data_IF_489322839906
#
_entry.id   IF_489322839906
#
_cell.length_a   1.000
_cell.length_b   1.000
_cell.length_c   1.000
_cell.angle_alpha   90.00
_cell.angle_beta   90.00
_cell.angle_gamma   90.00
#
_symmetry.space_group_name_H-M   'P 1'
#
loop_
_entity.id
_entity.type
_entity.pdbx_description
1 polymer ?
#
# COMPACT_ATOMS: atom_id res chain seq x y z
N UNK A 1 53.66 6.64 -33.90
CA UNK A 1 52.94 6.37 -32.07
C UNK A 1 52.18 7.44 -31.92
N UNK A 2 50.67 7.02 -32.74
CA UNK A 2 49.27 7.74 -32.62
C UNK A 2 48.20 6.71 -33.09
N UNK A 3 48.39 5.16 -32.70
CA UNK A 3 46.95 4.72 -32.57
C UNK A 3 46.76 3.85 -31.54
N UNK A 4 47.32 4.34 -30.35
CA UNK A 4 46.74 4.28 -28.78
C UNK A 4 46.04 4.74 -27.89
N UNK A 5 46.01 6.26 -28.08
CA UNK A 5 45.23 6.92 -27.79
C UNK A 5 43.29 6.58 -27.48
N UNK A 6 43.56 6.08 -28.93
CA UNK A 6 41.63 6.00 -29.74
C UNK A 6 41.13 4.83 -28.60
N UNK A 7 41.85 3.51 -27.93
CA UNK A 7 41.19 2.45 -27.62
C UNK A 7 41.15 2.50 -26.27
N UNK A 8 41.00 3.70 -25.43
CA UNK A 8 40.81 3.64 -23.77
C UNK A 8 39.38 4.37 -24.16
N UNK A 9 39.22 5.40 -25.13
CA UNK A 9 38.08 6.07 -24.91
C UNK A 9 36.67 5.41 -25.08
N UNK A 10 36.89 3.86 -26.06
CA UNK A 10 35.61 2.94 -26.13
C UNK A 10 35.56 2.24 -24.78
N UNK A 11 36.50 2.23 -23.71
CA UNK A 11 36.27 1.53 -22.65
C UNK A 11 35.69 2.10 -21.69
N UNK A 12 35.42 3.22 -21.71
CA UNK A 12 35.05 4.01 -20.47
C UNK A 12 33.22 4.41 -20.75
N UNK A 13 32.83 4.18 -21.98
CA UNK A 13 31.71 4.50 -22.55
C UNK A 13 30.82 3.38 -22.19
N UNK A 14 31.15 2.35 -21.86
CA UNK A 14 30.50 0.63 -21.60
C UNK A 14 29.92 0.83 -20.17
N UNK A 15 30.71 0.76 -19.06
CA UNK A 15 30.36 0.68 -18.22
C UNK A 15 29.58 1.97 -17.05
N UNK A 16 29.50 2.96 -17.95
CA UNK A 16 28.76 4.64 -18.07
C UNK A 16 26.89 4.15 -18.13
N UNK A 17 27.30 3.16 -19.37
CA UNK A 17 25.91 3.20 -20.00
C UNK A 17 25.04 1.97 -19.25
N UNK A 18 25.84 0.68 -18.72
CA UNK A 18 25.45 0.16 -17.40
C UNK A 18 25.13 0.82 -16.51
N UNK A 19 25.91 1.36 -15.78
CA UNK A 19 25.61 2.38 -14.82
C UNK A 19 24.00 2.98 -14.73
N UNK A 20 24.08 3.54 -16.26
CA UNK A 20 22.57 4.33 -15.92
C UNK A 20 21.33 3.28 -16.20
N UNK A 21 21.46 2.05 -17.01
CA UNK A 21 20.70 1.12 -16.93
C UNK A 21 20.33 0.64 -15.84
N UNK A 22 21.19 0.19 -14.40
CA UNK A 22 21.10 -0.42 -13.72
C UNK A 22 20.45 0.45 -12.61
N UNK A 23 20.80 2.16 -12.76
CA UNK A 23 19.66 3.08 -11.82
C UNK A 23 18.27 2.91 -12.41
N UNK A 24 18.03 2.55 -13.65
CA UNK A 24 16.78 2.69 -14.10
C UNK A 24 15.98 1.40 -13.60
N UNK A 25 16.80 0.09 -13.85
CA UNK A 25 16.47 -1.10 -13.10
C UNK A 25 16.29 -1.33 -11.34
N UNK A 26 17.32 -0.35 -10.85
CA UNK A 26 16.64 -0.17 -9.40
C UNK A 26 15.61 0.68 -9.13
N UNK A 27 15.40 1.72 -9.93
CA UNK A 27 13.96 2.05 -9.97
C UNK A 27 12.70 1.71 -9.98
N UNK A 28 12.87 0.98 -11.30
CA UNK A 28 11.68 -0.31 -11.27
C UNK A 28 11.86 -1.13 -10.35
N UNK A 29 12.82 -1.81 -9.92
CA UNK A 29 12.65 -2.67 -8.92
C UNK A 29 11.84 -1.98 -7.72
N UNK A 30 12.34 -0.96 -7.37
CA UNK A 30 11.76 0.39 -6.31
C UNK A 30 10.22 0.18 -6.44
N UNK A 31 9.41 0.34 -7.70
CA UNK A 31 8.33 0.23 -7.99
C UNK A 31 7.82 -0.75 -7.72
N UNK A 32 8.43 -1.78 -8.02
CA UNK A 32 7.13 -3.09 -8.08
C UNK A 32 7.70 -3.44 -6.33
N UNK A 33 8.56 -3.36 -5.51
CA UNK A 33 8.87 -3.32 -3.82
C UNK A 33 7.26 -2.04 -3.20
N UNK A 34 7.08 -0.88 -4.23
CA UNK A 34 6.36 -0.14 -3.21
C UNK A 34 4.82 -0.87 -4.01
N UNK A 35 4.57 -1.25 -4.70
CA UNK A 35 3.57 -1.53 -5.34
C UNK A 35 3.42 -3.07 -4.46
N UNK A 36 4.02 -3.89 -4.39
CA UNK A 36 4.09 -5.49 -3.32
C UNK A 36 3.67 -5.28 -1.94
N UNK A 37 4.21 -3.71 -1.69
CA UNK A 37 4.45 -3.54 0.06
C UNK A 37 3.10 -2.69 0.12
N UNK A 38 2.21 -2.11 -0.81
CA UNK A 38 0.92 -1.50 -0.58
C UNK A 38 -0.15 -2.02 -1.33
N UNK A 39 -0.25 -2.37 -2.70
CA UNK A 39 -1.50 -3.04 -3.07
C UNK A 39 -1.50 -4.24 -2.97
N UNK A 40 -0.18 -5.06 -2.55
CA UNK A 40 -0.13 -6.60 -2.46
C UNK A 40 -0.50 -6.77 -0.68
N UNK A 41 -0.51 -5.94 0.06
CA UNK A 41 -0.67 -5.86 1.18
C UNK A 41 -1.84 -5.63 2.07
N UNK A 42 -2.36 -6.85 2.21
CA UNK A 42 -3.81 -6.26 3.41
C UNK A 42 -3.77 -5.46 4.38
N UNK A 43 -2.57 -6.08 5.14
CA UNK A 43 -2.39 -5.33 6.59
C UNK A 43 -2.07 -3.48 6.17
N UNK A 44 -1.72 -3.21 5.08
CA UNK A 44 -1.47 -1.89 4.54
C UNK A 44 -2.70 -1.39 4.19
N UNK A 45 -3.63 -1.78 3.37
CA UNK A 45 -5.02 -1.28 3.52
C UNK A 45 -5.86 -1.52 4.77
N UNK A 46 -6.06 -2.28 5.33
CA UNK A 46 -6.39 -1.77 6.52
C UNK A 46 -6.18 -1.06 7.62
N UNK A 47 -4.75 -0.51 7.67
CA UNK A 47 -4.11 0.52 8.27
C UNK A 47 -4.82 2.11 7.88
N UNK A 48 -5.07 1.71 6.62
CA UNK A 48 -5.42 2.71 5.98
C UNK A 48 -6.98 3.15 6.61
N UNK A 49 -7.36 2.13 6.22
CA UNK A 49 -9.11 2.06 7.53
C UNK A 49 -9.01 2.81 8.63
N UNK A 50 -7.90 2.45 9.29
CA UNK A 50 -7.70 2.37 10.49
C UNK A 50 -7.42 3.98 10.79
N UNK A 51 -6.37 4.63 10.11
CA UNK A 51 -5.65 5.74 10.15
C UNK A 51 -6.53 7.08 9.51
N UNK A 52 -7.71 6.96 8.45
CA UNK A 52 -8.51 7.89 7.73
C UNK A 52 -9.41 8.28 8.59
N UNK A 53 -9.60 7.64 9.93
CA UNK A 53 -11.21 7.90 10.29
C UNK A 53 -12.52 7.66 9.48
N UNK A 54 -12.12 6.72 8.69
CA UNK A 54 -13.15 6.27 7.27
C UNK A 54 -14.65 5.23 8.05
N UNK A 55 -14.05 4.85 9.09
CA UNK A 55 -14.74 3.88 10.36
C UNK A 55 -15.67 4.57 11.31
N UNK A 56 -15.08 5.75 11.48
CA UNK A 56 -15.64 6.27 12.55
C UNK A 56 -17.01 7.13 11.40
N UNK A 57 -16.44 8.27 10.43
CA UNK A 57 -17.44 8.18 9.80
C UNK A 57 -18.71 7.80 9.45
N UNK A 58 -18.20 6.34 8.93
CA UNK A 58 -19.75 5.68 8.29
C UNK A 58 -20.47 5.03 10.01
N UNK A 59 -20.05 5.03 10.42
CA UNK A 59 -20.14 4.74 11.99
C UNK A 59 -21.46 6.00 12.42
N UNK A 60 -21.28 7.17 12.25
CA UNK A 60 -22.19 8.04 12.50
C UNK A 60 -23.09 8.58 11.45
N UNK A 61 -22.53 8.29 9.95
CA UNK A 61 -23.55 8.18 9.19
C UNK A 61 -25.05 7.02 9.26
N UNK A 62 -24.31 5.87 9.98
CA UNK A 62 -25.05 5.04 10.19
C UNK A 62 -26.46 5.30 11.06
N UNK A 63 -25.26 5.77 12.18
CA UNK A 63 -26.38 5.92 13.22
C UNK A 63 -27.22 6.71 13.11
N UNK A 64 -27.26 8.09 12.11
CA UNK A 64 -28.31 8.73 11.40
C UNK A 64 -29.45 8.32 10.82
N UNK A 65 -28.89 7.05 10.27
CA UNK A 65 -29.55 6.57 8.98
C UNK A 65 -30.62 5.89 10.12
N UNK A 66 -30.17 4.84 11.17
CA UNK A 66 -30.60 3.66 12.10
C UNK A 66 -31.74 4.87 12.82
N UNK A 67 -31.53 5.70 13.26
CA UNK A 67 -32.36 6.60 13.81
C UNK A 67 -33.16 7.24 13.48
N UNK A 68 -33.49 7.41 11.75
CA UNK A 68 -34.54 7.39 11.17
C UNK A 68 -35.22 6.69 10.70
N UNK A 69 -34.54 5.02 10.81
CA UNK A 69 -35.58 4.33 10.73
C UNK A 69 -36.49 3.84 11.49
N UNK A 70 -36.06 4.31 12.91
CA UNK A 70 -36.36 3.81 14.41
C UNK A 70 -37.45 5.39 14.37
N UNK A 71 -37.38 6.61 14.37
CA UNK A 71 -38.05 7.41 14.37
C UNK A 71 -39.37 7.22 13.25
N UNK A 72 -39.29 6.42 12.44
CA UNK A 72 -40.29 5.91 11.04
C UNK A 72 -41.33 4.53 11.57
N UNK A 73 -40.54 3.99 12.90
CA UNK A 73 -41.44 2.58 13.03
C UNK A 73 -41.34 2.85 14.51
N UNK A 74 -41.58 4.00 14.87
CA UNK A 74 -41.67 3.81 16.47
C UNK A 74 -40.48 3.29 17.82
N UNK A 75 -39.68 2.97 16.98
CA UNK A 75 -38.41 2.43 17.93
C UNK A 75 -37.44 3.55 18.44
N UNK A 76 -37.31 3.56 19.63
CA UNK A 76 -35.86 4.85 20.09
C UNK A 76 -34.81 4.83 19.49
N UNK A 77 -33.68 5.69 19.51
CA UNK A 77 -32.43 5.62 18.76
C UNK A 77 -31.92 4.60 19.61
N UNK A 78 -31.54 4.10 20.69
CA UNK A 78 -31.00 3.40 21.68
C UNK A 78 -31.79 1.64 21.21
N UNK A 79 -32.43 1.92 20.89
CA UNK A 79 -33.24 0.06 20.18
C UNK A 79 -32.59 -0.05 18.88
N UNK A 80 -31.89 1.22 17.89
CA UNK A 80 -31.63 1.15 16.41
C UNK A 80 -30.16 0.91 16.47
N UNK A 81 -29.34 1.36 17.59
CA UNK A 81 -27.80 1.60 17.48
C UNK A 81 -27.15 1.23 18.55
N UNK A 82 -28.11 0.43 19.37
CA UNK A 82 -27.12 -0.04 20.31
C UNK A 82 -26.45 -1.10 20.21
N UNK A 83 -26.64 -1.69 19.19
CA UNK A 83 -26.23 -3.18 18.68
C UNK A 83 -24.85 -3.37 17.81
N UNK A 84 -24.06 -1.88 17.83
CA UNK A 84 -23.14 -1.66 17.27
C UNK A 84 -22.17 -0.14 17.73
N UNK A 85 -21.06 -0.92 17.35
CA UNK A 85 -19.57 0.19 17.94
C UNK A 85 -18.96 0.89 17.02
N UNK A 86 -18.35 1.46 16.74
CA UNK A 86 -17.16 2.09 15.93
C UNK A 86 -16.21 0.78 15.98
N UNK A 87 -15.29 0.67 17.14
CA UNK A 87 -14.91 -0.83 16.95
C UNK A 87 -15.38 -1.79 15.80
N UNK A 88 -16.65 -2.17 16.20
CA UNK A 88 -17.16 -3.30 15.34
C UNK A 88 -16.84 -2.84 13.90
N UNK A 89 -17.33 -1.20 13.87
CA UNK A 89 -17.54 -1.23 12.41
C UNK A 89 -16.18 -0.90 11.23
N UNK A 90 -15.50 -0.62 12.29
CA UNK A 90 -14.07 -0.97 11.84
C UNK A 90 -13.08 -2.39 11.72
N UNK A 91 -13.48 -3.21 12.62
CA UNK A 91 -12.91 -4.79 12.27
C UNK A 91 -14.09 -5.31 11.09
N UNK A 92 -14.83 -4.88 10.96
CA UNK A 92 -16.36 -5.60 9.79
C UNK A 92 -15.49 -5.02 8.39
N UNK A 93 -15.15 -3.40 8.36
CA UNK A 93 -14.32 -3.12 7.38
C UNK A 93 -13.43 -3.47 7.01
N UNK A 94 -12.05 -4.11 8.24
CA UNK A 94 -10.83 -4.68 8.02
C UNK A 94 -11.36 -5.86 7.19
N UNK A 95 -11.94 -6.61 7.77
CA UNK A 95 -12.28 -8.00 7.66
C UNK A 95 -12.82 -8.18 5.76
N UNK A 96 -13.78 -7.11 5.63
CA UNK A 96 -14.42 -6.77 4.39
C UNK A 96 -13.27 -6.77 2.81
N UNK A 97 -11.65 -5.93 3.92
CA UNK A 97 -11.05 -5.60 2.82
C UNK A 97 -10.23 -6.48 2.83
N UNK A 98 -9.84 -7.65 3.73
CA UNK A 98 -9.33 -8.84 3.77
C UNK A 98 -9.81 -9.94 2.78
N UNK A 99 -11.13 -9.91 2.35
CA UNK A 99 -11.83 -10.23 1.75
C UNK A 99 -11.51 -10.22 0.17
N UNK A 100 -11.01 -9.56 -0.36
CA UNK A 100 -10.42 -8.95 -1.23
C UNK A 100 -9.04 -9.25 -1.97
N UNK A 101 -8.51 -10.31 -0.85
CA UNK A 101 -7.10 -10.69 -1.24
C UNK A 101 -7.37 -12.11 -0.41
N UNK A 102 -8.30 -12.41 -0.41
CA UNK A 102 -8.89 -14.40 -0.03
C UNK A 102 -8.81 -14.88 -1.30
N UNK A 103 -8.54 -16.41 -1.45
CA UNK A 103 -8.15 -17.18 -2.25
C UNK A 103 -9.92 -17.35 -2.65
N UNK A 104 -10.81 -17.73 -1.92
CA UNK A 104 -12.12 -18.13 -1.67
C UNK A 104 -13.19 -16.37 -1.72
N UNK A 105 -14.37 -16.44 -2.05
CA UNK A 105 -14.88 -15.40 -2.37
C UNK A 105 -16.05 -15.50 -0.93
N UNK A 106 -15.29 -15.00 -0.22
CA UNK A 106 -15.96 -14.66 1.16
C UNK A 106 -16.88 -12.97 1.18
N UNK A 107 -17.79 -13.49 0.73
CA UNK A 107 -18.62 -12.08 1.20
C UNK A 107 -19.18 -12.10 2.70
N UNK A 108 -18.48 -11.26 3.40
CA UNK A 108 -18.47 -10.84 4.95
C UNK A 108 -19.58 -10.15 5.07
N UNK A 109 -20.28 -10.42 5.43
CA UNK A 109 -21.74 -9.89 6.25
C UNK A 109 -22.05 -10.50 7.47
N UNK A 110 -21.94 -9.77 8.56
CA UNK A 110 -22.69 -9.98 9.89
C UNK A 110 -23.82 -10.42 10.24
N UNK A 111 -24.11 -11.95 9.73
CA UNK A 111 -25.34 -12.33 9.57
C UNK A 111 -26.02 -12.19 10.83
N UNK A 112 -25.18 -12.10 12.23
CA UNK A 112 -26.15 -11.78 13.41
C UNK A 112 -26.96 -10.13 13.43
N UNK A 113 -26.53 -9.26 12.58
CA UNK A 113 -26.87 -8.11 12.62
C UNK A 113 -28.22 -7.93 12.49
N UNK A 114 -29.10 -8.44 11.72
CA UNK A 114 -30.58 -9.13 11.60
C UNK A 114 -31.13 -9.58 13.01
N UNK A 115 -30.44 -10.60 13.28
CA UNK A 115 -30.61 -11.10 14.80
C UNK A 115 -30.68 -10.18 15.60
N UNK A 116 -29.48 -9.02 15.86
CA UNK A 116 -29.12 -8.28 17.51
C UNK A 116 -30.72 -7.14 17.39
N UNK A 117 -30.40 -6.58 16.32
CA UNK A 117 -31.77 -5.83 15.86
C UNK A 117 -33.44 -6.07 16.24
N UNK A 118 -33.43 -7.58 15.74
CA UNK A 118 -34.70 -8.14 15.80
C UNK A 118 -34.88 -8.25 17.30
N UNK A 119 -34.28 -8.74 18.25
CA UNK A 119 -34.03 -9.04 19.19
C UNK A 119 -33.62 -7.66 20.18
N UNK A 120 -33.28 -6.57 19.76
CA UNK A 120 -33.52 -5.28 20.58
C UNK A 120 -34.74 -4.82 20.31
N UNK A 121 -35.33 -4.61 19.02
CA UNK A 121 -37.06 -4.12 19.18
C UNK A 121 -37.95 -5.21 19.89
N UNK A 122 -37.64 -6.46 19.75
CA UNK A 122 -38.34 -7.45 20.26
C UNK A 122 -38.49 -7.38 21.79
N UNK A 123 -37.27 -6.67 22.57
CA UNK A 123 -37.14 -6.45 23.90
C UNK A 123 -37.97 -5.07 24.56
N UNK A 124 -37.86 -4.10 22.98
CA UNK A 124 -38.58 -2.76 23.54
C UNK A 124 -39.76 -3.00 23.55
N UNK A 125 -40.46 -3.99 22.35
CA UNK A 125 -41.66 -3.74 22.66
C UNK A 125 -41.97 -5.13 23.53
N UNK A 126 -41.95 -5.94 24.24
CA UNK A 126 -42.20 -6.38 25.39
C UNK A 126 -41.91 -5.47 26.38
N UNK A 127 -41.49 -4.71 26.62
CA UNK A 127 -41.22 -4.15 27.86
C UNK A 127 -42.18 -2.72 27.95
N UNK A 128 -43.15 -2.68 26.85
CA UNK A 128 -44.49 -1.73 26.18
C UNK A 128 -45.67 -2.46 26.39
N UNK A 129 -45.54 -3.83 27.17
CA UNK A 129 -46.40 -5.17 26.99
C UNK A 129 -47.33 -5.21 25.89
N UNK A 130 -46.41 -5.39 24.62
CA UNK A 130 -47.03 -5.99 23.01
C UNK A 130 -45.96 -6.70 22.71
N UNK A 131 -46.92 -7.89 21.96
CA UNK A 131 -45.86 -9.53 21.69
C UNK A 131 -46.19 -9.18 20.17
N UNK A 132 -45.39 -9.71 19.64
CA UNK A 132 -45.01 -10.06 18.34
C UNK A 132 -45.43 -10.77 17.78
N UNK A 133 -46.54 -10.69 17.18
CA UNK A 133 -47.90 -11.97 16.18
C UNK A 133 -47.74 -11.39 15.02
N UNK A 134 -47.61 -12.69 14.35
CA UNK A 134 -48.99 -11.96 12.85
C UNK A 134 -47.78 -11.16 11.95
N UNK A 135 -48.38 -10.21 11.45
CA UNK A 135 -48.04 -8.90 10.96
C UNK A 135 -47.02 -8.24 11.74
N UNK A 136 -47.57 -7.87 12.98
CA UNK A 136 -46.08 -7.05 13.80
C UNK A 136 -44.43 -7.91 13.60
N UNK A 137 -44.77 -8.68 13.76
CA UNK A 137 -43.65 -9.66 13.85
C UNK A 137 -42.47 -9.86 12.07
N UNK A 138 -43.64 -9.92 11.67
CA UNK A 138 -43.12 -9.71 10.38
C UNK A 138 -43.08 -8.53 9.62
N UNK A 139 -43.37 -7.43 10.49
CA UNK A 139 -43.05 -5.70 10.11
C UNK A 139 -41.27 -5.57 10.79
N UNK A 140 -41.28 -6.16 11.84
CA UNK A 140 -39.94 -6.59 12.65
C UNK A 140 -39.00 -6.91 11.57
N UNK A 141 -39.42 -7.98 11.30
CA UNK A 141 -38.12 -8.77 10.74
C UNK A 141 -37.82 -8.18 9.41
N UNK A 142 -38.79 -7.52 8.60
CA UNK A 142 -38.29 -6.42 7.49
C UNK A 142 -37.32 -5.34 7.93
N UNK A 143 -37.77 -4.81 9.36
CA UNK A 143 -36.86 -3.89 9.21
C UNK A 143 -35.48 -4.34 9.91
N UNK A 144 -35.45 -5.24 10.67
CA UNK A 144 -33.91 -5.57 10.85
C UNK A 144 -33.13 -6.10 9.99
N UNK A 145 -34.10 -6.55 9.01
CA UNK A 145 -33.21 -6.96 7.33
C UNK A 145 -33.08 -5.72 6.71
N UNK A 146 -33.73 -4.49 6.65
CA UNK A 146 -33.43 -3.59 6.01
C UNK A 146 -32.19 -2.90 6.93
N UNK A 147 -32.02 -2.90 7.85
CA UNK A 147 -31.06 -2.23 8.85
C UNK A 147 -29.76 -3.19 8.81
N UNK A 148 -29.98 -4.95 8.21
CA UNK A 148 -28.56 -5.16 7.95
C UNK A 148 -28.24 -5.34 6.89
N UNK A 149 -28.77 -4.75 6.12
CA UNK A 149 -28.66 -4.33 4.69
C UNK A 149 -27.89 -3.03 4.29
N UNK A 150 -28.60 -2.15 5.32
CA UNK A 150 -27.50 -1.14 5.22
C UNK A 150 -26.32 -0.60 5.68
N UNK A 151 -26.10 -1.79 6.82
CA UNK A 151 -25.22 -1.69 7.67
C UNK A 151 -24.06 -2.52 6.36
N UNK A 152 -24.48 -3.47 6.02
CA UNK A 152 -23.67 -4.06 5.09
C UNK A 152 -23.19 -3.35 3.61
N UNK A 153 -23.99 -2.34 3.50
CA UNK A 153 -23.81 -1.19 2.27
C UNK A 153 -22.71 -0.32 3.10
N UNK A 154 -22.56 0.22 3.91
CA UNK A 154 -21.28 0.86 4.98
C UNK A 154 -20.14 -0.03 5.08
N UNK A 155 -20.14 -1.18 5.32
CA UNK A 155 -19.10 -1.90 5.81
C UNK A 155 -18.28 -2.35 4.76
N UNK A 156 -19.63 -3.14 3.67
CA UNK A 156 -19.18 -3.96 2.33
C UNK A 156 -17.91 -3.05 1.46
N UNK A 157 -17.17 -4.12 0.70
CA UNK A 157 -16.67 -3.30 -0.08
C UNK A 157 -17.29 -3.15 -1.68
N UNK A 158 -17.55 -2.06 -1.91
CA UNK A 158 -18.03 -2.00 -3.70
C UNK A 158 -17.73 -2.90 -4.33
N UNK A 159 -18.57 -3.51 -5.44
CA UNK A 159 -17.66 -3.98 -6.55
C UNK A 159 -16.83 -5.13 -6.54
N UNK A 160 -16.77 -5.51 -5.04
CA UNK A 160 -15.87 -6.52 -4.74
C UNK A 160 -15.40 -7.83 -5.98
N UNK A 161 -16.30 -8.52 -5.97
CA UNK A 161 -15.87 -9.30 -7.02
C UNK A 161 -14.93 -8.78 -8.11
N UNK A 162 -14.87 -7.17 -9.26
CA UNK A 162 -14.30 -6.84 -9.93
C UNK A 162 -13.16 -6.21 -9.29
N UNK A 163 -13.30 -6.09 -8.05
CA UNK A 163 -11.71 -5.50 -7.30
C UNK A 163 -10.72 -6.42 -6.99
N UNK A 164 -11.46 -7.53 -6.49
CA UNK A 164 -10.77 -8.88 -5.98
C UNK A 164 -10.02 -9.55 -7.60
N UNK A 165 -10.40 -9.48 -8.40
CA UNK A 165 -10.11 -9.93 -9.71
C UNK A 165 -8.86 -8.70 -10.22
N UNK A 166 -9.27 -7.84 -9.80
CA UNK A 166 -7.74 -6.56 -10.28
C UNK A 166 -6.92 -6.90 -9.27
N UNK A 167 -7.30 -6.73 -8.06
CA UNK A 167 -6.06 -7.06 -6.83
C UNK A 167 -4.99 -8.16 -7.52
N UNK A 168 -5.80 -9.92 -7.70
CA UNK A 168 -5.25 -10.55 -7.96
C UNK A 168 -4.12 -10.82 -9.11
N UNK A 169 -4.96 -10.12 -10.30
CA UNK A 169 -3.94 -9.73 -11.17
C UNK A 169 -2.87 -9.05 -10.89
N UNK A 170 -3.16 -7.60 -10.05
CA UNK A 170 -2.24 -7.17 -10.32
C UNK A 170 -0.63 -7.58 -9.12
N UNK A 171 -1.20 -8.31 -7.90
CA UNK A 171 -0.35 -9.50 -7.43
C UNK A 171 0.30 -10.15 -8.67
N UNK A 172 -0.24 -10.82 -9.27
CA UNK A 172 0.46 -11.78 -9.83
C UNK A 172 1.91 -10.81 -10.99
N UNK A 173 1.07 -9.99 -11.54
CA UNK A 173 1.99 -8.52 -12.39
C UNK A 173 3.41 -8.38 -11.40
N UNK A 174 2.97 -7.82 -10.33
CA UNK A 174 4.07 -7.47 -9.46
C UNK A 174 4.91 -8.35 -9.00
N UNK A 175 4.42 -9.95 -8.48
CA UNK A 175 5.68 -10.49 -8.48
C UNK A 175 6.49 -10.91 -9.44
N UNK A 176 5.77 -10.71 -10.92
CA UNK A 176 6.52 -11.58 -12.00
C UNK A 176 8.03 -10.01 -11.96
N UNK A 177 7.46 -8.58 -12.33
CA UNK A 177 7.97 -7.71 -12.44
C UNK A 177 9.42 -7.53 -11.16
N UNK A 178 8.85 -8.17 -10.14
CA UNK A 178 9.59 -8.17 -8.97
C UNK A 178 10.96 -8.88 -9.58
N UNK A 179 10.37 -10.32 -9.20
CA UNK A 179 11.34 -11.85 -9.95
C UNK A 179 12.00 -11.11 -11.21
N UNK A 180 11.63 -10.49 -12.40
CA UNK A 180 12.26 -9.97 -13.49
C UNK A 180 13.29 -8.75 -13.31
N UNK A 181 12.87 -7.67 -12.74
CA UNK A 181 13.57 -6.68 -12.20
C UNK A 181 15.04 -6.98 -11.15
N UNK A 182 14.38 -8.09 -10.32
CA UNK A 182 15.93 -8.75 -9.57
C UNK A 182 16.87 -9.57 -10.61
N UNK A 183 16.43 -10.45 -11.31
CA UNK A 183 17.13 -11.14 -12.10
C UNK A 183 17.82 -9.99 -13.21
N UNK A 184 17.25 -9.19 -14.09
CA UNK A 184 18.24 -8.25 -14.57
C UNK A 184 19.05 -7.39 -14.09
N UNK A 185 18.93 -6.61 -12.65
CA UNK A 185 19.61 -5.96 -11.75
C UNK A 185 21.11 -7.48 -11.59
N UNK A 186 20.72 -8.57 -11.07
CA UNK A 186 21.68 -9.62 -10.94
C UNK A 186 22.73 -9.39 -12.27
N UNK A 187 22.21 -9.58 -13.46
CA UNK A 187 22.83 -9.64 -14.69
C UNK A 187 23.58 -8.15 -14.91
N UNK A 188 22.45 -7.11 -14.67
CA UNK A 188 23.57 -5.75 -14.79
C UNK A 188 25.11 -5.89 -13.81
N UNK A 189 24.70 -6.24 -12.47
CA UNK A 189 25.80 -6.37 -11.64
C UNK A 189 27.02 -7.34 -12.49
N UNK A 190 26.71 -8.33 -12.53
CA UNK A 190 27.32 -9.46 -12.86
C UNK A 190 28.58 -9.09 -13.75
N UNK A 191 27.58 -8.41 -15.09
CA UNK A 191 28.17 -7.36 -16.31
C UNK A 191 29.25 -6.79 -16.01
N UNK A 192 29.14 -5.76 -15.37
CA UNK A 192 29.71 -4.90 -14.56
C UNK A 192 30.93 -5.19 -13.74
N UNK A 193 30.84 -6.20 -13.21
CA UNK A 193 31.97 -7.01 -12.54
C UNK A 193 33.08 -7.84 -13.77
N UNK A 194 32.29 -8.30 -14.50
CA UNK A 194 33.16 -8.99 -15.75
C UNK A 194 33.66 -7.57 -16.19
N UNK A 195 33.05 -6.35 -16.89
CA UNK A 195 33.57 -5.85 -17.60
C UNK A 195 34.93 -4.95 -16.82
N UNK A 196 35.06 -4.99 -15.76
CA UNK A 196 36.08 -4.25 -14.19
C UNK A 196 36.73 -4.92 -13.72
N UNK A 197 36.67 -6.53 -14.60
CA UNK A 197 38.18 -7.45 -13.86
C UNK A 197 39.36 -6.69 -13.89
N UNK A 198 39.98 -6.14 -14.86
CA UNK A 198 40.85 -5.21 -15.34
C UNK A 198 41.23 -3.81 -13.55
N UNK A 199 40.24 -3.26 -13.69
CA UNK A 199 39.91 -2.46 -12.75
C UNK A 199 38.60 -2.54 -12.03
N UNK A 200 38.61 -3.22 -10.82
CA UNK A 200 37.44 -3.49 -9.50
C UNK A 200 36.64 -2.42 -9.10
N UNK A 201 37.40 -0.90 -9.09
CA UNK A 201 37.17 0.10 -8.63
C UNK A 201 36.43 0.80 -9.60
N UNK A 202 36.14 0.79 -10.93
CA UNK A 202 35.65 1.59 -12.06
C UNK A 202 34.32 0.36 -11.82
N UNK A 203 34.14 -0.42 -11.67
CA UNK A 203 32.83 -1.27 -11.45
C UNK A 203 32.02 -1.09 -9.93
N UNK A 204 33.04 -0.89 -8.98
CA UNK A 204 32.71 -0.62 -7.32
C UNK A 204 31.81 1.25 -7.87
N UNK A 205 32.28 1.98 -8.43
CA UNK A 205 31.97 3.90 -8.57
C UNK A 205 30.89 3.64 -9.79
N UNK A 206 30.49 2.76 -10.41
CA UNK A 206 29.31 2.89 -11.49
C UNK A 206 27.96 2.33 -10.27
N UNK A 207 28.57 1.06 -9.64
CA UNK A 207 27.58 0.94 -8.81
C UNK A 207 27.36 1.78 -7.84
N UNK A 208 27.91 2.65 -7.37
CA UNK A 208 27.70 3.59 -6.39
C UNK A 208 26.68 4.78 -7.25
N UNK A 209 27.01 5.16 -8.53
CA UNK A 209 26.29 6.38 -9.40
C UNK A 209 25.53 5.37 -9.70
N UNK A 210 24.73 4.47 -9.88
CA UNK A 210 23.52 3.79 -10.00
C UNK A 210 22.66 3.77 -8.77
N UNK A 211 22.87 3.67 -7.89
CA UNK A 211 22.62 3.68 -6.60
C UNK A 211 21.84 5.22 -6.15
N UNK A 212 22.92 5.99 -6.45
CA UNK A 212 22.93 7.33 -6.21
C UNK A 212 21.67 7.68 -6.97
N UNK A 213 21.88 7.48 -8.46
CA UNK A 213 20.86 8.09 -9.87
C UNK A 213 19.00 7.54 -8.79
N UNK A 214 19.51 6.42 -8.72
CA UNK A 214 17.81 5.54 -8.37
C UNK A 214 17.50 6.43 -7.01
N UNK A 215 18.19 6.73 -6.10
CA UNK A 215 18.24 7.69 -4.84
C UNK A 215 17.11 8.65 -5.38
N UNK A 216 18.25 9.05 -6.11
CA UNK A 216 17.53 10.88 -6.45
C UNK A 216 16.42 10.38 -7.11
N UNK A 217 15.62 9.54 -8.33
CA UNK A 217 14.65 9.05 -9.03
C UNK A 217 13.45 8.75 -7.56
N UNK A 218 13.97 8.07 -7.05
CA UNK A 218 12.76 7.82 -5.96
C UNK A 218 12.49 8.66 -5.09
N UNK A 219 13.76 9.54 -4.83
CA UNK A 219 13.09 10.76 -3.88
C UNK A 219 12.30 12.07 -4.72
N UNK A 220 12.42 12.16 -6.01
CA UNK A 220 11.61 13.00 -6.81
C UNK A 220 10.19 11.79 -6.90
N UNK A 221 10.28 10.92 -7.10
CA UNK A 221 8.74 10.54 -7.48
C UNK A 221 8.18 10.73 -5.63
N UNK A 222 8.62 10.32 -4.66
CA UNK A 222 8.55 10.19 -3.21
C UNK A 222 7.71 11.68 -2.71
N UNK A 223 8.54 12.42 -3.29
CA UNK A 223 8.04 13.83 -2.50
C UNK A 223 7.72 15.02 -3.39
N UNK A 224 8.35 14.67 -4.97
CA UNK A 224 7.84 15.91 -5.98
C UNK A 224 6.47 15.87 -6.51
N UNK A 225 6.04 14.24 -6.90
CA UNK A 225 5.02 13.93 -7.12
C UNK A 225 3.73 14.14 -6.59
N UNK A 226 3.59 13.69 -5.00
CA UNK A 226 2.91 14.57 -4.31
C UNK A 226 1.92 15.10 -3.95
N UNK A 227 2.58 16.57 -4.18
CA UNK A 227 1.69 17.84 -4.28
C UNK A 227 1.31 18.03 -5.67
N UNK A 228 1.37 17.36 -6.33
CA UNK A 228 1.47 17.70 -8.14
C UNK A 228 -0.14 17.00 -8.12
N UNK A 229 -0.65 15.57 -7.41
CA UNK A 229 -1.84 15.12 -7.63
C UNK A 229 -2.94 15.46 -7.48
N UNK A 230 -3.09 17.05 -6.40
CA UNK A 230 -3.68 17.57 -5.63
C UNK A 230 -5.05 16.87 -5.17
N UNK A 231 -4.68 16.15 -4.43
CA UNK A 231 -6.15 15.13 -3.50
C UNK A 231 -6.48 15.61 -2.32
N UNK A 232 -6.29 16.73 -2.86
CA UNK A 232 -7.10 17.34 -1.43
C UNK A 232 -8.01 18.36 -2.35
N UNK A 233 -7.74 18.69 -3.21
CA UNK A 233 -8.78 19.73 -4.40
C UNK A 233 -9.78 18.56 -4.88
N UNK A 234 -9.90 17.76 -5.10
CA UNK A 234 -10.89 16.68 -4.84
C UNK A 234 -12.18 16.92 -4.44
N UNK A 235 -12.98 17.28 -4.76
CA UNK A 235 -14.44 17.37 -4.31
C UNK A 235 -14.79 15.88 -3.94
N UNK A 236 -14.36 14.90 -3.62
CA UNK A 236 -15.07 13.90 -2.75
C UNK A 236 -15.68 13.60 -1.97
N UNK A 237 -17.12 13.60 -2.22
CA UNK A 237 -17.37 13.52 -1.01
C UNK A 237 -18.41 11.53 -0.43
N UNK A 238 -18.44 11.31 0.47
CA UNK A 238 -17.84 11.77 1.73
C UNK A 238 -16.67 12.38 2.33
N UNK A 239 -16.68 13.15 2.95
CA UNK A 239 -14.65 13.87 3.00
C UNK A 239 -13.75 12.50 3.86
N UNK A 240 -14.56 11.34 4.81
CA UNK A 240 -13.70 10.52 4.84
C UNK A 240 -13.38 9.32 4.14
N UNK A 241 -13.89 9.17 2.89
CA UNK A 241 -13.26 8.27 1.39
C UNK A 241 -12.27 9.44 0.89
N UNK A 242 -12.25 10.57 1.00
CA UNK A 242 -11.28 11.67 0.96
C UNK A 242 -10.14 11.53 1.98
N UNK A 243 -10.46 10.92 2.74
CA UNK A 243 -9.23 11.17 3.72
C UNK A 243 -8.54 9.67 4.16
N UNK A 244 -9.20 8.82 3.05
CA UNK A 244 -9.05 7.33 3.09
C UNK A 244 -7.94 6.94 1.87
N UNK A 245 -8.22 7.97 1.29
CA UNK A 245 -7.86 7.77 -0.32
C UNK A 245 -6.50 9.08 0.02
N UNK A 246 -6.21 9.84 0.68
CA UNK A 246 -4.89 10.55 0.86
C UNK A 246 -4.34 9.94 1.93
N UNK A 247 -4.61 9.01 3.00
CA UNK A 247 -4.31 8.33 3.46
C UNK A 247 -2.98 7.17 2.52
N UNK A 248 -4.32 6.28 1.64
CA UNK A 248 -3.40 5.36 0.84
C UNK A 248 -2.48 6.00 -0.08
N UNK A 249 -2.70 6.94 -0.67
CA UNK A 249 -1.83 7.88 -2.10
C UNK A 249 -0.77 8.31 -0.73
N UNK A 250 -0.93 8.82 0.46
CA UNK A 250 0.58 9.33 0.88
C UNK A 250 1.27 7.98 1.62
N UNK A 251 0.71 7.31 2.06
CA UNK A 251 1.54 6.01 2.31
C UNK A 251 2.31 5.11 1.41
N UNK A 252 1.88 5.50 0.01
CA UNK A 252 2.72 4.79 -1.36
C UNK A 252 3.73 6.15 -1.53
N UNK A 253 3.40 7.66 -1.45
CA UNK A 253 4.87 8.17 -2.15
C UNK A 253 5.68 8.05 -0.75
N UNK A 254 5.43 7.88 0.33
CA UNK A 254 5.84 7.36 1.88
C UNK A 254 7.15 6.99 1.55
N UNK A 255 6.78 5.56 0.82
CA UNK A 255 7.45 4.28 0.50
C UNK A 255 8.84 3.96 -0.63
N UNK A 256 8.62 5.39 -1.38
CA UNK A 256 9.31 5.96 -2.27
C UNK A 256 10.18 6.57 -1.35
N UNK A 257 10.42 7.46 -0.39
CA UNK A 257 11.11 8.39 0.16
C UNK A 257 12.02 7.09 0.85
N UNK A 258 11.29 6.09 1.78
CA UNK A 258 11.88 5.20 2.63
C UNK A 258 13.03 3.98 1.35
N UNK A 259 12.57 4.39 0.04
CA UNK A 259 13.43 3.39 -0.89
C UNK A 259 14.75 3.98 -1.08
N UNK A 260 14.30 5.39 -1.39
CA UNK A 260 15.56 6.24 -1.72
C UNK A 260 16.68 7.00 -0.88
N UNK A 261 16.36 6.73 0.67
CA UNK A 261 17.39 6.46 1.70
C UNK A 261 17.81 5.43 2.01
N UNK A 262 17.31 4.04 1.67
CA UNK A 262 17.63 2.97 1.67
C UNK A 262 19.42 2.69 0.63
N UNK A 263 18.80 3.01 -0.49
CA UNK A 263 19.71 3.28 -2.19
C UNK A 263 20.84 4.32 -1.75
N UNK A 264 21.07 5.40 -0.88
CA UNK A 264 21.27 6.69 -0.44
C UNK A 264 22.41 6.05 0.56
N UNK A 265 21.76 5.30 1.70
CA UNK A 265 22.70 4.77 2.43
C UNK A 265 23.49 3.44 1.78
N UNK A 266 23.11 2.85 0.82
CA UNK A 266 24.13 1.64 0.45
C UNK A 266 24.90 2.57 -0.54
N UNK A 267 24.75 3.51 -0.99
CA UNK A 267 25.58 4.13 -2.12
C UNK A 267 26.89 4.77 -1.25
N UNK A 268 26.57 5.18 0.09
CA UNK A 268 27.42 5.88 0.94
C UNK A 268 28.50 4.35 1.18
N UNK A 269 28.09 3.78 1.56
CA UNK A 269 28.80 2.52 2.11
C UNK A 269 29.71 2.08 1.77
N UNK A 270 29.23 1.55 -0.11
CA UNK A 270 30.43 1.11 -0.96
C UNK A 270 30.56 2.59 -1.86
N UNK A 271 30.57 3.71 -1.40
CA UNK A 271 31.81 4.63 -1.71
C UNK A 271 32.82 4.88 -0.81
N UNK A 272 32.49 4.75 0.81
CA UNK A 272 33.44 4.50 1.71
C UNK A 272 34.36 3.21 1.70
N UNK A 273 33.59 1.98 1.39
CA UNK A 273 34.82 0.86 1.27
C UNK A 273 35.69 1.07 -0.13
N UNK A 274 35.22 1.93 -1.03
CA UNK A 274 35.79 1.69 -2.28
C UNK A 274 36.95 2.76 -1.90
N UNK A 275 36.81 3.49 -1.38
CA UNK A 275 37.77 4.86 -0.65
C UNK A 275 38.80 3.94 0.18
N UNK A 276 38.19 3.48 1.05
CA UNK A 276 39.23 2.76 1.93
C UNK A 276 40.22 1.85 1.38
N UNK A 277 39.96 1.16 0.48
CA UNK A 277 40.85 -0.06 -0.35
C UNK A 277 41.64 1.00 -1.13
N UNK A 278 41.54 2.09 -1.31
CA UNK A 278 42.41 2.97 -2.14
C UNK A 278 43.52 3.00 -1.12
N UNK A 279 43.67 3.64 0.51
CA UNK A 279 44.22 3.83 1.27
C UNK A 279 45.20 2.85 1.91
N UNK A 280 45.02 1.95 1.72
CA UNK A 280 45.44 0.45 2.09
C UNK A 280 46.77 0.11 1.19
N UNK A 281 46.61 0.41 -0.49
CA UNK A 281 46.74 -0.28 -1.33
C UNK A 281 48.58 1.25 -1.82
N UNK A 282 47.93 1.97 -0.89
CA UNK A 282 49.20 3.29 -1.27
C UNK A 282 50.29 2.81 -0.08
N UNK A 283 49.99 2.64 1.35
CA UNK A 283 50.98 2.34 2.39
C UNK A 283 51.45 1.24 1.50
N UNK A 284 50.83 0.02 1.34
CA UNK A 284 51.71 -1.10 0.77
C UNK A 284 52.87 -0.77 -0.07
N UNK A 285 52.40 0.52 -1.05
CA UNK A 285 53.66 0.28 -2.23
C UNK A 285 54.74 1.34 -1.56
N UNK A 286 54.64 2.14 -0.62
CA UNK A 286 55.48 2.79 0.47
C UNK A 286 56.47 2.37 0.75
N UNK A 287 55.86 0.93 1.50
CA UNK A 287 57.12 0.03 2.22
C UNK A 287 57.43 -0.75 1.04
N UNK A 288 57.12 -1.02 -0.06
CA UNK A 288 58.15 -2.05 -0.88
C UNK A 288 59.05 -1.12 -1.61
N UNK A 289 59.35 0.32 -1.64
CA UNK A 289 60.39 1.06 -1.90
C UNK A 289 61.40 1.42 -0.87
N UNK A 290 60.75 1.07 0.27
CA UNK A 290 62.02 1.02 1.36
C UNK A 290 62.86 0.13 2.04
#
# INVERSE_FOLDING_TARGET
>A
MTQQKNSRKGSTVWPMVLSWLSSLILTLLAVFVMLFTTFGNVGYMQSCVKSSGYAQSAYDDMVQDFISYGAATGFDADVMTGFMSVDQVESDMQDAVAGLYAKTLTYYTRDNIAEAVYSAMEQATADHGITLEGETKTAVETVAEAVRMEYASYTAVPLVSQLRTLVQKLQKVMVIGLVVSAVLLCAAVVSMLRISRKDARLGARCLVYALGGAAVVCLVLGVGVKPMIGLTRLGIDPPALKNLLIAYVGGLFGRFVVMAVIYFVLAIVLGVLVSRHKSTEHDDRVYRIR
#
